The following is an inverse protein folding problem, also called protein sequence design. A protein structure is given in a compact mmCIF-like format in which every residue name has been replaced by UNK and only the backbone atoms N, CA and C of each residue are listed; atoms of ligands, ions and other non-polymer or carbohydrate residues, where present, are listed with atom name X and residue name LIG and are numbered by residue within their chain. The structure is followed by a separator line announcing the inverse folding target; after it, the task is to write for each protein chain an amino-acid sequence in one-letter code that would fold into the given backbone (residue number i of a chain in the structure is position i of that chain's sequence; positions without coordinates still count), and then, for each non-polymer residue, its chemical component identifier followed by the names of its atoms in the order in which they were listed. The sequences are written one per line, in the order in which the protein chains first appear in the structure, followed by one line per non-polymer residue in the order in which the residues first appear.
data_IF_907201550529
#
_entry.id   IF_907201550529
#
_cell.length_a   1.000
_cell.length_b   1.000
_cell.length_c   1.000
_cell.angle_alpha   90.00
_cell.angle_beta   90.00
_cell.angle_gamma   90.00
#
_symmetry.space_group_name_H-M   'P 1'
#
loop_
_entity.id
_entity.type
_entity.pdbx_description
1 polymer ?
#
# COMPACT_ATOMS: atom_id res chain seq x y z
N UNK A 1 1.18 -15.28 -6.42
CA UNK A 1 0.90 -14.12 -5.44
C UNK A 1 0.37 -14.67 -4.02
N UNK A 2 1.07 -13.89 -3.12
CA UNK A 2 0.70 -14.51 -1.55
C UNK A 2 -0.58 -13.18 -1.28
N UNK A 3 -1.26 -13.08 -0.03
CA UNK A 3 -2.03 -11.52 0.30
C UNK A 3 -0.62 -10.57 0.56
N UNK A 4 0.37 -10.93 0.83
CA UNK A 4 1.22 -9.58 0.97
C UNK A 4 1.23 -8.94 -0.50
N UNK A 5 1.49 -9.32 -1.57
CA UNK A 5 1.37 -8.70 -2.43
C UNK A 5 0.13 -8.06 -3.70
N UNK A 6 -0.55 -8.54 -3.09
CA UNK A 6 -2.06 -8.12 -3.32
C UNK A 6 -2.26 -6.85 -2.16
N UNK A 7 -1.63 -6.77 -1.29
CA UNK A 7 -1.85 -5.70 -0.19
C UNK A 7 -0.64 -4.84 -0.51
N UNK A 8 0.23 -5.05 -1.26
CA UNK A 8 1.48 -3.95 -1.72
C UNK A 8 1.12 -2.99 -2.94
N UNK A 9 0.38 -4.30 -3.97
CA UNK A 9 -0.67 -3.79 -5.33
C UNK A 9 -1.17 -2.90 -4.75
N UNK A 10 -1.95 -2.77 -3.69
CA UNK A 10 -3.36 -1.95 -3.46
C UNK A 10 -2.62 -0.45 -2.80
N UNK A 11 -1.58 -0.84 -2.07
CA UNK A 11 -0.54 0.33 -1.58
C UNK A 11 -0.64 0.83 -2.94
N UNK A 12 0.50 0.55 -3.71
CA UNK A 12 0.51 1.27 -4.96
C UNK A 12 -0.27 2.19 -5.10
N UNK A 13 -1.39 0.82 -6.21
CA UNK A 13 -2.26 2.30 -6.29
C UNK A 13 -3.24 3.07 -5.99
N UNK A 14 -3.64 2.70 -4.69
CA UNK A 14 -4.36 3.64 -3.91
C UNK A 14 -3.77 4.99 -3.24
N UNK A 15 -2.37 5.13 -2.91
CA UNK A 15 -1.15 6.21 -2.95
C UNK A 15 -0.59 6.63 -4.42
N UNK A 16 -1.19 6.15 -5.23
CA UNK A 16 -0.49 6.57 -6.60
C UNK A 16 1.13 6.70 -6.75
N UNK A 17 1.24 5.51 -6.21
CA UNK A 17 3.28 5.98 -6.30
C UNK A 17 3.73 5.37 -7.89
N UNK A 18 4.01 6.63 -8.28
CA UNK A 18 4.13 6.36 -9.56
C UNK A 18 5.96 5.49 -9.74
N UNK A 19 5.69 4.11 -10.18
CA UNK A 19 7.29 3.81 -10.51
C UNK A 19 7.55 2.91 -9.30
N UNK A 20 6.83 2.55 -8.57
CA UNK A 20 6.94 1.77 -7.34
C UNK A 20 6.37 0.73 -7.59
N UNK A 21 7.28 -0.99 -7.21
CA UNK A 21 6.47 -2.07 -7.55
C UNK A 21 6.69 -2.60 -6.47
N UNK A 22 6.11 -3.54 -6.52
CA UNK A 22 5.54 -4.67 -5.45
C UNK A 22 7.05 -4.76 -5.03
N UNK A 23 8.00 -5.33 -5.39
CA UNK A 23 9.08 -5.61 -4.95
C UNK A 23 9.87 -4.73 -3.93
N UNK A 24 10.05 -3.50 -4.39
CA UNK A 24 10.40 -2.19 -3.64
C UNK A 24 9.90 -1.93 -2.41
N UNK A 25 8.51 -2.52 -2.31
CA UNK A 25 8.34 -2.64 -1.01
C UNK A 25 8.58 -3.06 0.00
N UNK A 26 9.05 -3.17 1.26
CA UNK A 26 9.76 -4.14 2.08
C UNK A 26 8.10 -4.38 3.33
N UNK A 27 8.10 -5.49 3.15
CA UNK A 27 6.51 -6.12 3.89
C UNK A 27 6.89 -5.87 5.68
N UNK A 28 8.03 -5.75 5.59
CA UNK A 28 8.12 -5.64 7.58
C UNK A 28 8.47 -4.26 7.71
N UNK A 29 8.92 -3.33 6.86
CA UNK A 29 8.99 -2.04 7.30
C UNK A 29 7.17 -1.01 7.07
N UNK A 30 7.52 -0.28 7.91
CA UNK A 30 6.36 0.76 8.60
C UNK A 30 5.68 1.01 6.61
N UNK A 31 4.60 0.86 6.84
CA UNK A 31 3.32 1.64 5.26
C UNK A 31 3.38 3.23 5.90
N UNK A 32 3.05 3.30 6.72
CA UNK A 32 3.00 4.78 6.77
C UNK A 32 4.08 5.17 7.87
N UNK A 33 4.48 6.26 7.16
CA UNK A 33 6.13 7.13 7.86
C UNK A 33 7.02 8.10 6.29
N UNK A 34 7.71 8.57 7.09
CA UNK A 34 8.76 9.38 5.88
C UNK A 34 9.40 8.66 4.77
N UNK A 35 9.39 7.18 4.55
CA UNK A 35 10.09 6.93 3.52
C UNK A 35 8.63 6.47 2.10
N UNK A 36 7.94 5.89 2.57
CA UNK A 36 6.48 5.72 1.47
C UNK A 36 5.85 7.24 0.94
N UNK A 37 6.05 8.37 2.15
CA UNK A 37 5.47 9.72 1.69
C UNK A 37 3.83 9.57 1.78
N UNK A 38 3.31 8.33 2.45
CA UNK A 38 2.18 8.14 2.64
C UNK A 38 1.55 9.58 3.59
N UNK A 39 0.53 9.92 3.43
CA UNK A 39 -0.16 10.61 4.23
C UNK A 39 -1.58 10.25 4.94
N UNK A 40 -2.42 10.92 5.26
CA UNK A 40 -3.40 10.79 6.12
C UNK A 40 -4.61 10.37 6.10
N UNK A 41 -4.76 10.55 4.74
CA UNK A 41 -5.64 10.24 3.69
C UNK A 41 -5.67 9.05 2.42
N UNK A 42 -4.32 8.92 2.27
CA UNK A 42 -3.54 7.55 1.97
C UNK A 42 -3.94 7.01 2.66
N UNK A 43 -3.69 6.68 3.83
CA UNK A 43 -4.22 5.57 4.48
C UNK A 43 -5.62 5.31 5.20
N UNK A 44 -6.75 5.99 5.14
CA UNK A 44 -7.84 6.03 4.52
C UNK A 44 -8.59 5.19 3.55
N UNK A 45 -7.69 5.85 2.64
CA UNK A 45 -7.81 5.34 0.94
C UNK A 45 -7.43 3.63 1.26
N UNK A 46 -6.09 3.29 1.69
CA UNK A 46 -5.74 2.23 1.55
C UNK A 46 -6.61 1.28 2.63
N UNK A 47 -7.47 1.56 3.72
CA UNK A 47 -7.71 0.85 4.60
C UNK A 47 -9.08 0.24 3.91
N UNK A 48 -9.85 1.42 2.79
CA UNK A 48 -10.96 1.04 2.40
C UNK A 48 -10.98 0.22 1.28
N UNK A 49 -9.60 0.30 0.41
CA UNK A 49 -9.60 -0.40 -0.61
C UNK A 49 -9.09 -1.86 -0.03
N UNK A 50 -8.52 -2.39 1.18
CA UNK A 50 -8.38 -3.59 1.56
C UNK A 50 -9.84 -3.98 1.88
N UNK A 51 -10.51 -3.46 3.10
CA UNK A 51 -11.75 -3.82 2.66
C UNK A 51 -12.54 -4.46 1.91
N UNK A 52 -12.40 -3.88 1.15
CA UNK A 52 -13.55 -3.68 -0.89
C UNK A 52 -12.89 -5.12 -1.32
N UNK A 53 -11.51 -5.33 -1.33
CA UNK A 53 -10.31 -6.25 -2.29
C UNK A 53 -10.81 -7.69 -1.34
N UNK A 54 -10.48 -7.66 0.17
CA UNK A 54 -10.39 -8.61 1.24
C UNK A 54 -11.38 -9.10 2.19
N UNK A 55 -12.54 -8.38 1.72
CA UNK A 55 -13.53 -8.83 2.75
C UNK A 55 -14.58 -8.65 2.04
#
# INVERSE_FOLDING_TARGET
MSIEDQIKQIVIESANLEGVSIEDIDTDAPLFGDELGLDSIDALEIGVAIRKNLI
#
